data_IF_570308796388
#
_entry.id   IF_570308796388
#
_cell.length_a   1.000
_cell.length_b   1.000
_cell.length_c   1.000
_cell.angle_alpha   90.00
_cell.angle_beta   90.00
_cell.angle_gamma   90.00
#
_symmetry.space_group_name_H-M   'P 1'
#
loop_
_entity.id
_entity.type
_entity.pdbx_description
1 polymer ?
#
# COMPACT_ATOMS: atom_id res chain seq x y z
N UNK A 1 -4.84 -6.49 15.54
CA UNK A 1 -6.68 -6.03 15.41
C UNK A 1 -7.44 -6.62 16.47
N UNK A 2 -7.17 -7.81 16.87
CA UNK A 2 -8.25 -8.09 18.15
C UNK A 2 -9.22 -9.38 17.45
N UNK A 3 -9.74 -8.74 16.17
CA UNK A 3 -10.53 -9.61 14.75
C UNK A 3 -10.52 -11.10 15.17
N UNK A 4 -11.86 -11.69 14.93
CA UNK A 4 -12.27 -13.33 15.62
C UNK A 4 -13.05 -13.64 14.08
N UNK A 5 -12.59 -14.99 13.68
CA UNK A 5 -13.22 -15.03 12.20
C UNK A 5 -13.00 -14.73 11.21
N UNK A 6 -12.13 -13.98 10.91
CA UNK A 6 -11.66 -12.89 9.58
C UNK A 6 -10.92 -13.37 8.88
N UNK A 7 -10.44 -13.66 7.52
CA UNK A 7 -9.55 -14.24 6.28
C UNK A 7 -8.88 -12.73 6.51
N UNK A 8 -7.78 -12.95 6.35
CA UNK A 8 -6.13 -12.30 6.00
C UNK A 8 -5.20 -12.36 4.97
N UNK A 9 -5.47 -10.78 4.67
CA UNK A 9 -4.20 -11.42 3.06
C UNK A 9 -3.86 -10.37 2.92
N UNK A 10 -2.94 -10.29 2.48
CA UNK A 10 -1.19 -9.17 2.26
C UNK A 10 -1.20 -8.75 1.01
N UNK A 11 -1.22 -7.92 0.22
CA UNK A 11 -1.45 -7.29 -0.78
C UNK A 11 0.04 -6.55 -1.22
N UNK A 12 0.67 -6.72 -1.51
CA UNK A 12 1.82 -5.98 -2.09
C UNK A 12 2.10 -5.29 -3.14
N UNK A 13 2.09 -3.99 -3.53
CA UNK A 13 2.37 -3.42 -4.79
C UNK A 13 3.04 -1.78 -4.33
N UNK A 14 4.18 -1.50 -3.48
CA UNK A 14 4.13 -0.23 -3.51
C UNK A 14 3.51 0.59 -2.57
N UNK A 15 3.53 1.94 -3.55
CA UNK A 15 2.56 2.96 -3.33
C UNK A 15 1.15 2.55 -3.76
N UNK A 16 0.72 1.52 -4.57
CA UNK A 16 -0.43 0.91 -5.46
C UNK A 16 -1.17 0.18 -4.09
N UNK A 17 -0.26 -0.35 -3.02
CA UNK A 17 -1.10 -1.76 -2.15
C UNK A 17 -2.05 -1.30 -1.73
N UNK A 18 -2.49 -0.17 -0.98
CA UNK A 18 -4.06 0.13 -0.31
C UNK A 18 -4.77 0.54 -1.45
N UNK A 19 -4.22 1.07 -3.05
CA UNK A 19 -5.59 0.84 -3.56
C UNK A 19 -5.92 -0.44 -4.42
N UNK A 20 -5.08 -1.21 -4.58
CA UNK A 20 -5.21 -2.58 -4.65
C UNK A 20 -5.62 -3.27 -3.53
N UNK A 21 -5.56 -3.04 -2.61
CA UNK A 21 -5.87 -4.09 -1.21
C UNK A 21 -7.88 -3.56 -1.39
N UNK A 22 -8.20 -2.32 -1.62
CA UNK A 22 -9.67 -1.45 -1.98
C UNK A 22 -10.36 -2.30 -2.80
N UNK A 23 -9.74 -2.63 -3.80
CA UNK A 23 -10.11 -3.49 -4.81
C UNK A 23 -10.40 -4.92 -4.95
N UNK A 24 -9.48 -5.22 -4.43
CA UNK A 24 -9.43 -7.13 -3.50
C UNK A 24 -10.37 -6.77 -2.55
N UNK A 25 -10.43 -6.10 -1.99
CA UNK A 25 -12.18 -6.25 -0.71
C UNK A 25 -13.24 -5.67 -1.59
N UNK A 26 -13.16 -4.82 -2.43
CA UNK A 26 -14.81 -4.45 -3.02
C UNK A 26 -14.97 -5.73 -4.19
N UNK A 27 -14.03 -6.85 -4.57
CA UNK A 27 -14.74 -7.52 -5.38
C UNK A 27 -14.84 -8.85 -4.27
N UNK A 28 -14.34 -8.93 -3.01
CA UNK A 28 -14.63 -10.25 -2.07
C UNK A 28 -16.31 -9.40 -1.67
N UNK A 29 -16.39 -8.55 -1.59
CA UNK A 29 -17.70 -8.08 -0.97
C UNK A 29 -18.90 -8.14 -2.03
N UNK A 30 -18.49 -7.46 -3.52
CA UNK A 30 -19.10 -7.88 -4.74
C UNK A 30 -19.64 -9.31 -4.98
N UNK A 31 -19.12 -10.44 -4.71
CA UNK A 31 -19.58 -11.48 -4.96
C UNK A 31 -20.74 -12.29 -3.59
N UNK A 32 -20.18 -11.87 -2.49
CA UNK A 32 -20.41 -12.00 -1.30
C UNK A 32 -19.81 -13.00 -0.74
N UNK A 33 -18.46 -13.22 -0.90
CA UNK A 33 -17.40 -13.92 0.06
C UNK A 33 -17.32 -12.97 1.43
N UNK A 34 -17.75 -11.73 1.79
CA UNK A 34 -17.15 -11.15 2.56
C UNK A 34 -18.29 -9.73 2.78
N UNK A 35 -19.19 -9.21 3.96
CA UNK A 35 -20.39 -8.30 3.96
C UNK A 35 -19.32 -7.05 4.59
N UNK A 36 -18.10 -6.74 4.83
CA UNK A 36 -17.20 -6.35 5.51
C UNK A 36 -16.05 -6.32 5.42
N UNK A 37 -14.85 -5.67 5.21
CA UNK A 37 -13.73 -5.25 4.37
C UNK A 37 -12.80 -4.45 5.25
N UNK A 38 -11.72 -4.54 6.05
CA UNK A 38 -11.20 -3.71 6.69
C UNK A 38 -9.67 -3.54 5.91
N UNK A 39 -9.25 -2.68 4.98
CA UNK A 39 -8.26 -2.12 4.40
C UNK A 39 -6.84 -1.34 5.29
N UNK A 40 -5.90 -2.13 5.50
CA UNK A 40 -4.84 -1.20 6.62
C UNK A 40 -3.59 -1.20 5.57
N UNK A 41 -2.77 0.03 5.85
CA UNK A 41 -1.33 0.17 5.40
C UNK A 41 -0.34 1.14 6.47
N UNK A 42 0.71 0.68 6.21
CA UNK A 42 1.22 0.66 7.25
C UNK A 42 3.03 0.79 6.53
N UNK A 43 3.60 2.17 6.37
CA UNK A 43 4.40 2.20 6.10
C UNK A 43 5.40 2.95 6.99
N UNK A 44 6.80 2.19 6.74
CA UNK A 44 8.12 2.67 8.10
C UNK A 44 9.32 3.14 7.52
N UNK A 45 9.24 3.92 6.23
CA UNK A 45 10.56 3.87 5.54
C UNK A 45 11.53 4.79 6.23
N UNK A 46 11.50 5.04 7.42
CA UNK A 46 12.56 5.87 8.35
C UNK A 46 13.72 5.00 8.54
N UNK A 47 13.58 3.76 8.59
CA UNK A 47 15.04 2.82 8.29
C UNK A 47 15.97 3.18 7.48
N UNK A 48 15.38 3.25 6.19
CA UNK A 48 15.78 2.94 4.68
C UNK A 48 16.25 4.69 4.86
N UNK A 49 15.66 5.66 5.13
CA UNK A 49 16.12 6.97 4.91
C UNK A 49 17.60 6.81 5.38
N UNK A 50 17.23 6.43 6.79
CA UNK A 50 18.62 6.42 7.67
C UNK A 50 19.54 5.70 6.97
N UNK A 51 19.77 4.83 6.33
CA UNK A 51 20.33 3.99 5.72
C UNK A 51 21.11 4.33 4.21
N UNK A 52 19.81 5.25 3.79
CA UNK A 52 20.62 6.67 2.56
C UNK A 52 21.90 7.44 3.45
N UNK A 53 21.15 8.20 4.14
CA UNK A 53 22.17 9.38 5.08
C UNK A 53 23.12 8.39 5.37
N UNK A 54 23.24 7.36 5.96
CA UNK A 54 24.58 6.81 5.89
C UNK A 54 25.07 6.51 5.35
N UNK A 55 25.11 6.10 4.19
CA UNK A 55 25.63 5.52 3.16
C UNK A 55 26.09 6.95 2.52
N UNK A 56 25.48 8.21 1.63
CA UNK A 56 25.69 9.34 1.65
C UNK A 56 27.26 9.87 2.07
N UNK A 57 27.31 9.79 3.79
CA UNK A 57 28.47 9.99 4.52
C UNK A 57 29.76 9.18 3.91
N UNK A 58 29.26 7.81 4.15
CA UNK A 58 30.12 7.06 3.78
C UNK A 58 30.91 7.50 2.74
N UNK A 59 29.77 7.97 1.53
CA UNK A 59 31.07 8.32 -0.10
C UNK A 59 29.57 9.08 -0.66
N UNK A 60 30.69 10.40 -0.10
CA UNK A 60 29.84 11.71 -0.87
C UNK A 60 30.54 12.14 -1.85
N UNK A 61 29.85 11.46 -3.32
CA UNK A 61 30.12 11.63 -4.55
C UNK A 61 28.61 12.11 -4.52
N UNK A 62 28.64 13.14 -5.89
CA UNK A 62 27.15 13.59 -6.39
C UNK A 62 26.51 12.41 -6.99
N UNK A 63 26.70 11.40 -8.03
CA UNK A 63 26.67 9.90 -8.35
C UNK A 63 25.46 9.48 -6.82
N UNK A 64 26.28 8.92 -6.01
CA UNK A 64 25.49 8.74 -5.12
C UNK A 64 24.84 9.35 -4.63
N UNK A 65 24.64 10.12 -3.96
CA UNK A 65 23.26 11.76 -3.60
C UNK A 65 22.19 10.85 -4.99
N UNK A 66 22.66 11.33 -6.29
CA UNK A 66 21.58 11.29 -7.23
C UNK A 66 20.78 9.74 -6.87
N UNK A 67 21.51 8.35 -6.66
CA UNK A 67 20.90 7.36 -6.71
C UNK A 67 20.09 7.34 -5.31
N UNK A 68 20.26 8.02 -4.34
CA UNK A 68 19.62 7.87 -2.67
C UNK A 68 18.88 8.85 -2.47
N UNK A 69 18.01 10.01 -2.82
CA UNK A 69 17.66 11.09 -2.93
C UNK A 69 16.49 10.67 -2.71
N UNK A 70 15.82 9.61 -3.59
CA UNK A 70 14.70 9.23 -3.36
C UNK A 70 14.34 8.92 -1.92
N UNK A 71 15.28 8.06 -1.25
CA UNK A 71 14.94 7.87 -0.08
C UNK A 71 14.69 8.54 0.97
N UNK A 72 15.09 9.56 0.84
CA UNK A 72 14.47 11.29 1.19
C UNK A 72 13.25 12.01 1.18
N UNK A 73 12.49 11.55 0.39
CA UNK A 73 11.40 11.83 0.22
C UNK A 73 10.43 11.08 0.85
N UNK A 74 10.64 10.11 1.26
CA UNK A 74 9.67 9.33 1.94
C UNK A 74 9.41 9.30 3.78
N UNK A 75 8.43 9.50 4.09
CA UNK A 75 8.22 9.44 5.51
C UNK A 75 7.30 8.06 6.10
N UNK A 76 6.97 7.90 7.32
CA UNK A 76 6.54 6.84 8.23
C UNK A 76 5.12 7.60 8.29
N UNK A 77 4.40 6.65 7.58
CA UNK A 77 2.78 6.82 8.18
C UNK A 77 1.81 5.50 7.96
N UNK A 78 0.41 5.75 8.38
CA UNK A 78 -0.11 4.15 8.08
C UNK A 78 -1.60 4.83 8.07
N UNK A 79 -2.64 3.96 7.57
CA UNK A 79 -4.13 4.35 7.24
C UNK A 79 -4.97 3.11 7.42
N UNK A 80 -6.24 3.10 7.36
CA UNK A 80 -7.30 2.47 7.33
C UNK A 80 -8.22 2.91 6.66
N UNK A 81 -8.97 1.95 5.79
CA UNK A 81 -11.09 2.10 5.33
C UNK A 81 -11.58 1.12 5.72
N UNK A 82 -12.41 0.93 6.12
CA UNK A 82 -13.84 0.27 6.47
C UNK A 82 -14.81 -0.20 4.94
N UNK A 83 -15.01 -0.77 4.43
CA UNK A 83 -15.86 -0.98 3.38
C UNK A 83 -16.63 -1.92 3.49
N UNK A 84 -18.10 -1.86 3.16
CA UNK A 84 -19.22 -2.37 3.21
C UNK A 84 -20.11 -2.34 2.29
N UNK A 85 -20.86 -3.17 1.62
CA UNK A 85 -21.81 -3.10 0.84
C UNK A 85 -23.35 -1.71 0.97
N UNK A 86 -23.30 -0.59 0.02
CA UNK A 86 -24.07 0.42 0.20
C UNK A 86 -25.37 -0.20 -0.54
N UNK A 87 -25.18 -0.63 -1.88
CA UNK A 87 -26.39 -0.90 -2.31
C UNK A 87 -26.29 -2.13 -3.63
N UNK A 88 -27.12 -2.83 -4.18
CA UNK A 88 -26.98 -3.67 -5.28
C UNK A 88 -26.10 -3.39 -6.51
N UNK A 89 -26.03 -1.80 -6.58
CA UNK A 89 -25.32 -1.76 -7.51
C UNK A 89 -24.33 -0.61 -7.43
N UNK A 90 -23.51 -0.75 -5.96
CA UNK A 90 -22.18 -0.12 -5.47
C UNK A 90 -21.02 -0.79 -5.64
N UNK A 91 -19.80 -0.12 -5.84
CA UNK A 91 -18.41 -0.70 -6.06
C UNK A 91 -17.95 0.25 -7.00
N UNK A 92 -16.69 -0.26 -6.40
CA UNK A 92 -15.41 0.35 -7.51
C UNK A 92 -15.31 0.23 -9.20
N UNK A 93 -16.44 1.16 -9.87
CA UNK A 93 -16.78 0.27 -11.32
C UNK A 93 -15.37 0.83 -12.22
N UNK A 94 -14.41 1.96 -11.95
CA UNK A 94 -13.52 2.02 -12.77
C UNK A 94 -12.36 1.72 -12.50
N UNK A 95 -11.77 0.79 -12.07
CA UNK A 95 -10.52 0.24 -11.35
C UNK A 95 -9.69 -0.54 -12.55
N UNK A 96 -8.53 -0.13 -12.87
CA UNK A 96 -7.92 -1.16 -13.75
C UNK A 96 -6.40 -1.51 -13.24
N UNK A 97 -6.15 -3.05 -13.87
CA UNK A 97 -4.81 -3.28 -13.08
C UNK A 97 -4.13 -3.39 -14.57
N UNK A 98 -3.06 -2.12 -14.85
CA UNK A 98 -2.29 -2.52 -16.00
C UNK A 98 -0.92 -2.36 -15.66
N UNK A 99 0.08 -2.59 -16.48
CA UNK A 99 1.10 -2.39 -16.04
C UNK A 99 2.22 -2.73 -17.97
N UNK A 100 2.96 -1.84 -17.55
CA UNK A 100 3.64 -1.63 -18.96
C UNK A 100 5.01 -2.27 -19.22
N UNK A 101 4.69 -3.43 -18.55
CA UNK A 101 6.04 -4.17 -18.81
C UNK A 101 7.51 -3.62 -18.23
N UNK A 102 8.36 -4.22 -18.74
CA UNK A 102 9.83 -3.97 -19.01
C UNK A 102 10.08 -4.83 -20.90
#
# INVERSE_FOLDING_TARGET
>A
MGCSNSACLDVTNACHCFTNGISVGDAMIATGAEENVAVVTGEVPSHVALGCIADINKNPTQENFQQKVGGLTTGDAAGAVISQRASQHSGVKTYSFSSQGR
#
